data_IF_542934339544
#
_entry.id   IF_542934339544
#
_cell.length_a   1.000
_cell.length_b   1.000
_cell.length_c   1.000
_cell.angle_alpha   90.00
_cell.angle_beta   90.00
_cell.angle_gamma   90.00
#
_symmetry.space_group_name_H-M   'P 1'
#
loop_
_entity.id
_entity.type
_entity.pdbx_description
1 polymer ?
#
# COMPACT_ATOMS: atom_id res chain seq x y z
N UNK A 1 -27.71 -20.04 11.03
CA UNK A 1 -27.52 -20.11 12.47
C UNK A 1 -26.25 -19.42 12.67
N UNK A 2 -26.16 -18.21 12.59
CA UNK A 2 -25.00 -17.58 12.90
C UNK A 2 -24.04 -17.42 13.98
N UNK A 3 -22.81 -18.03 14.14
CA UNK A 3 -22.86 -18.02 15.48
C UNK A 3 -22.28 -16.80 15.81
N UNK A 4 -22.85 -16.01 16.99
CA UNK A 4 -23.62 -14.96 18.03
C UNK A 4 -21.97 -15.30 18.89
N UNK A 5 -21.24 -16.34 19.03
CA UNK A 5 -19.91 -16.35 19.95
C UNK A 5 -18.70 -15.16 19.15
N UNK A 6 -18.50 -15.62 17.88
CA UNK A 6 -17.53 -14.48 17.18
C UNK A 6 -17.89 -13.09 16.97
N UNK A 7 -19.00 -12.78 17.24
CA UNK A 7 -19.99 -11.54 17.21
C UNK A 7 -19.90 -10.69 18.68
N UNK A 8 -19.96 -11.98 19.86
CA UNK A 8 -20.18 -11.23 21.20
C UNK A 8 -18.27 -11.15 21.72
N UNK A 9 -17.31 -11.81 21.36
CA UNK A 9 -16.03 -11.45 21.83
C UNK A 9 -15.67 -10.29 20.82
N UNK A 10 -16.22 -9.80 19.77
CA UNK A 10 -15.56 -8.50 19.08
C UNK A 10 -16.47 -7.64 19.92
N UNK A 11 -17.52 -7.56 20.48
CA UNK A 11 -18.50 -6.62 21.22
C UNK A 11 -17.79 -6.43 22.12
N UNK A 12 -17.37 -7.86 22.57
CA UNK A 12 -16.97 -7.87 24.52
C UNK A 12 -15.30 -7.27 24.83
N UNK A 13 -14.30 -7.15 23.59
CA UNK A 13 -13.20 -6.34 22.97
C UNK A 13 -13.44 -5.34 23.06
N UNK A 14 -14.12 -4.75 22.69
CA UNK A 14 -14.15 -2.98 23.25
C UNK A 14 -13.62 -2.58 24.11
N UNK A 15 -12.34 -2.91 24.25
CA UNK A 15 -11.56 -2.08 25.35
C UNK A 15 -11.80 -0.55 24.99
N UNK A 16 -11.75 0.34 25.43
CA UNK A 16 -12.17 1.21 25.50
C UNK A 16 -10.74 2.23 25.32
N UNK A 17 -10.49 2.70 23.85
CA UNK A 17 -9.78 3.27 23.04
C UNK A 17 -9.34 4.29 23.60
N UNK A 18 -8.78 4.85 24.66
CA UNK A 18 -8.42 5.72 25.24
C UNK A 18 -6.72 6.52 24.79
N UNK A 19 -7.06 7.49 24.12
CA UNK A 19 -6.03 8.45 23.84
C UNK A 19 -4.29 7.83 24.64
N UNK A 20 -4.56 7.87 26.06
CA UNK A 20 -3.78 7.67 27.13
C UNK A 20 -3.21 6.17 26.57
N UNK A 21 -3.72 5.02 26.50
CA UNK A 21 -3.51 3.72 25.91
C UNK A 21 -3.13 3.42 24.76
N UNK A 22 -3.70 4.25 23.68
CA UNK A 22 -3.12 4.44 22.21
C UNK A 22 -1.14 4.99 22.78
N UNK A 23 -0.93 6.06 22.97
CA UNK A 23 0.12 6.38 23.24
C UNK A 23 1.08 5.67 23.93
N UNK A 24 0.73 4.89 24.70
CA UNK A 24 1.55 4.29 25.48
C UNK A 24 1.99 2.42 24.42
N UNK A 25 1.12 2.23 23.91
CA UNK A 25 1.10 1.12 23.01
C UNK A 25 1.83 1.93 21.66
N UNK A 26 1.98 3.07 21.20
CA UNK A 26 2.66 3.58 20.17
C UNK A 26 4.11 3.71 19.97
N UNK A 27 4.97 3.75 21.45
CA UNK A 27 6.16 3.76 21.73
C UNK A 27 6.64 1.97 21.87
N UNK A 28 7.43 1.40 21.34
CA UNK A 28 8.23 -0.05 21.53
C UNK A 28 8.82 0.00 22.89
N UNK A 29 8.53 -0.88 23.29
CA UNK A 29 9.14 -1.47 25.09
C UNK A 29 10.59 -1.72 24.22
N UNK A 30 10.14 -2.69 23.19
CA UNK A 30 11.76 -3.53 23.14
C UNK A 30 11.09 -3.53 21.22
N UNK A 31 12.19 -3.17 20.16
CA UNK A 31 12.07 -3.46 18.97
C UNK A 31 11.99 -4.99 18.54
N UNK A 32 12.64 -5.89 19.29
CA UNK A 32 12.68 -7.39 18.95
C UNK A 32 11.20 -8.19 19.37
N UNK A 33 10.89 -7.66 20.51
CA UNK A 33 9.38 -8.13 20.75
C UNK A 33 8.54 -7.36 20.17
N UNK A 34 8.34 -6.80 19.57
CA UNK A 34 7.43 -5.81 18.51
C UNK A 34 7.63 -6.35 17.36
N UNK A 35 8.65 -7.04 17.01
CA UNK A 35 8.59 -7.89 15.92
C UNK A 35 8.31 -9.28 15.96
N UNK A 36 8.50 -9.85 17.26
CA UNK A 36 8.05 -11.27 17.65
C UNK A 36 6.77 -10.95 17.72
N UNK A 37 6.17 -10.00 18.19
CA UNK A 37 4.42 -10.41 18.68
C UNK A 37 3.70 -9.74 17.26
N UNK A 38 4.43 -8.91 16.58
CA UNK A 38 3.69 -8.49 14.95
C UNK A 38 2.99 -7.79 15.61
N UNK A 39 3.65 -6.64 16.02
CA UNK A 39 3.30 -5.39 16.94
C UNK A 39 3.72 -4.22 15.50
N UNK A 40 2.61 -4.09 14.53
CA UNK A 40 2.93 -3.69 13.00
C UNK A 40 3.72 -2.20 13.89
N UNK A 41 2.32 -1.32 14.24
CA UNK A 41 2.41 -0.28 14.60
C UNK A 41 3.61 0.32 15.38
N UNK A 42 4.11 -0.69 16.46
CA UNK A 42 5.39 -0.30 17.15
C UNK A 42 6.43 -0.30 16.35
N UNK A 43 6.81 -1.46 15.16
CA UNK A 43 7.82 -1.76 13.76
C UNK A 43 7.74 -0.36 13.61
N UNK A 44 6.51 -0.01 13.03
CA UNK A 44 6.74 1.35 12.17
C UNK A 44 7.44 2.41 12.76
N UNK A 45 7.19 2.95 13.93
CA UNK A 45 7.23 3.97 14.87
C UNK A 45 8.97 3.49 15.19
N UNK A 46 9.32 2.47 15.48
CA UNK A 46 10.47 2.20 15.78
C UNK A 46 11.73 2.50 14.54
N UNK A 47 11.10 1.92 13.04
CA UNK A 47 12.00 1.98 12.00
C UNK A 47 12.05 3.47 11.44
N UNK A 48 10.71 4.38 11.80
CA UNK A 48 11.09 5.56 11.44
C UNK A 48 12.22 6.35 12.65
N UNK A 49 11.90 6.42 13.73
CA UNK A 49 13.09 6.79 14.62
C UNK A 49 14.73 5.96 14.26
N UNK A 50 14.37 5.24 14.07
CA UNK A 50 16.03 4.41 13.51
C UNK A 50 16.31 5.13 12.23
N UNK A 51 14.97 5.39 11.29
CA UNK A 51 16.08 6.15 10.22
C UNK A 51 16.25 6.84 10.08
N UNK A 52 15.44 7.74 10.93
CA UNK A 52 16.18 9.07 11.25
C UNK A 52 17.63 9.19 11.99
N UNK A 53 17.80 8.45 12.84
CA UNK A 53 18.92 8.60 13.62
C UNK A 53 20.00 8.34 12.53
N UNK A 54 20.11 6.84 11.86
CA UNK A 54 20.66 6.60 11.18
C UNK A 54 20.89 8.04 10.28
N UNK A 55 20.31 8.61 9.51
CA UNK A 55 20.58 9.31 8.42
C UNK A 55 21.23 10.66 9.28
N UNK A 56 21.13 10.94 10.68
CA UNK A 56 22.01 11.81 11.14
C UNK A 56 23.59 11.38 11.31
N UNK A 57 23.94 10.39 10.85
CA UNK A 57 25.05 9.86 10.96
C UNK A 57 26.09 9.33 9.72
N UNK A 58 24.95 10.30 8.74
CA UNK A 58 25.91 10.28 7.18
C UNK A 58 26.37 8.94 6.76
N UNK A 59 27.64 9.46 6.43
CA UNK A 59 28.02 8.34 5.72
C UNK A 59 28.81 7.24 6.95
N UNK A 60 28.98 7.07 8.04
CA UNK A 60 29.18 6.31 8.59
C UNK A 60 28.33 5.55 8.99
N UNK A 61 26.58 5.45 9.12
CA UNK A 61 25.74 4.87 8.81
C UNK A 61 25.10 3.72 7.19
N UNK A 62 26.00 4.10 6.68
CA UNK A 62 26.14 3.94 4.72
C UNK A 62 26.39 2.26 4.70
N UNK A 63 27.04 1.94 5.66
CA UNK A 63 27.12 0.17 5.12
C UNK A 63 25.90 -0.45 5.95
N UNK A 64 25.31 0.22 7.18
CA UNK A 64 24.26 -0.55 7.61
C UNK A 64 22.61 -0.41 6.85
N UNK A 65 22.51 0.59 6.32
CA UNK A 65 21.58 0.88 5.77
C UNK A 65 21.67 0.32 4.26
N UNK A 66 22.74 0.44 3.58
CA UNK A 66 22.67 -0.60 2.74
C UNK A 66 22.43 -2.07 3.11
N UNK A 67 22.97 -2.85 4.27
CA UNK A 67 22.83 -4.06 4.65
C UNK A 67 20.98 -4.03 5.12
N UNK A 68 20.41 -3.14 5.09
CA UNK A 68 19.32 -2.76 5.47
C UNK A 68 18.44 -3.06 4.12
N UNK A 69 18.44 -2.36 2.92
CA UNK A 69 18.43 -2.32 1.78
C UNK A 69 17.97 -3.98 0.95
N UNK A 70 19.77 -4.69 0.92
CA UNK A 70 19.60 -5.61 0.40
C UNK A 70 18.87 -6.74 1.38
N UNK A 71 18.75 -6.74 2.27
CA UNK A 71 17.43 -7.63 3.48
C UNK A 71 16.13 -7.47 2.77
N UNK A 72 15.87 -6.38 2.36
CA UNK A 72 14.44 -5.44 1.64
C UNK A 72 14.27 -6.39 0.96
N UNK A 73 15.56 -5.96 -0.57
CA UNK A 73 15.21 -6.76 -2.04
C UNK A 73 15.29 -8.63 -1.23
N UNK A 74 15.82 -8.95 -0.48
CA UNK A 74 15.65 -10.03 -0.38
C UNK A 74 14.29 -10.57 0.01
N UNK A 75 13.74 -9.86 1.34
CA UNK A 75 12.10 -10.19 1.49
C UNK A 75 11.15 -10.02 -0.12
N UNK A 76 11.58 -9.17 -0.66
CA UNK A 76 11.06 -9.00 -1.93
C UNK A 76 10.54 -10.18 -2.74
N UNK A 77 12.24 -10.71 -2.95
CA UNK A 77 12.45 -12.15 -3.69
C UNK A 77 11.30 -12.97 -2.86
N UNK A 78 11.27 -13.23 -2.00
CA UNK A 78 10.72 -14.22 -1.45
C UNK A 78 9.43 -14.13 -1.72
N UNK A 79 8.84 -13.03 -1.55
CA UNK A 79 7.63 -12.61 -1.54
C UNK A 79 7.22 -13.29 -3.75
N UNK A 80 8.02 -12.78 -4.20
CA UNK A 80 7.98 -13.21 -5.58
C UNK A 80 7.88 -14.66 -5.76
N UNK A 81 8.39 -15.19 -5.11
CA UNK A 81 8.33 -16.68 -4.73
C UNK A 81 7.18 -17.54 -4.44
N UNK A 82 6.86 -17.00 -3.21
CA UNK A 82 5.09 -17.31 -2.86
C UNK A 82 4.38 -16.41 -4.02
N UNK A 83 4.15 -15.67 -5.16
CA UNK A 83 3.55 -15.42 -5.93
C UNK A 83 3.56 -16.46 -7.20
N UNK A 84 4.63 -17.06 -7.35
CA UNK A 84 4.50 -18.32 -7.96
C UNK A 84 3.45 -19.68 -7.32
N UNK A 85 3.25 -19.56 -6.42
CA UNK A 85 2.50 -20.24 -5.89
C UNK A 85 0.98 -19.63 -5.73
N UNK A 86 0.44 -18.51 -5.47
CA UNK A 86 -0.55 -18.10 -5.28
C UNK A 86 -1.29 -18.31 -6.37
N UNK A 87 -1.66 -18.52 -7.64
CA UNK A 87 -2.58 -19.46 -8.77
C UNK A 87 -3.16 -19.99 -7.85
N UNK A 88 -2.19 -21.32 -7.49
CA UNK A 88 -2.95 -22.54 -6.93
C UNK A 88 -3.74 -22.29 -5.86
N UNK A 89 -2.93 -21.56 -4.66
CA UNK A 89 -3.82 -21.07 -3.47
C UNK A 89 -4.97 -20.27 -4.03
N UNK A 90 -5.34 -19.44 -4.63
CA UNK A 90 -6.27 -18.47 -5.08
C UNK A 90 -7.44 -19.33 -5.94
N UNK A 91 -6.96 -20.58 -6.74
CA UNK A 91 -7.87 -21.39 -6.89
C UNK A 91 -8.62 -22.10 -5.96
N UNK A 92 -7.82 -22.35 -5.42
CA UNK A 92 -8.09 -23.56 -4.27
C UNK A 92 -9.29 -22.68 -3.04
N UNK A 93 -9.02 -21.47 -2.89
CA UNK A 93 -9.92 -20.93 -2.30
C UNK A 93 -11.11 -20.23 -2.88
N UNK A 94 -10.95 -19.95 -3.67
CA UNK A 94 -12.47 -19.57 -4.67
C UNK A 94 -13.34 -20.92 -5.13
N UNK A 95 -12.53 -22.13 -5.40
CA UNK A 95 -13.03 -23.01 -5.37
C UNK A 95 -14.19 -23.76 -4.25
N UNK A 96 -13.43 -23.71 -2.92
CA UNK A 96 -13.97 -23.75 -1.78
C UNK A 96 -15.30 -22.75 -1.84
N UNK A 97 -14.89 -21.58 -1.64
CA UNK A 97 -16.09 -20.51 -1.80
C UNK A 97 -17.52 -20.59 -2.59
N UNK A 98 -17.09 -21.44 -3.43
CA UNK A 98 -18.02 -21.39 -4.63
C UNK A 98 -18.83 -22.53 -4.56
N UNK A 99 -18.04 -23.67 -3.53
CA UNK A 99 -18.79 -25.04 -3.42
C UNK A 99 -19.84 -24.85 -2.30
N UNK A 100 -18.87 -23.85 -1.19
CA UNK A 100 -19.78 -23.63 0.03
C UNK A 100 -21.10 -22.72 -0.67
N UNK A 101 -20.64 -21.11 -0.63
CA UNK A 101 -21.38 -19.92 -1.17
C UNK A 101 -22.50 -20.11 -2.29
N UNK A 102 -22.51 -21.32 -3.67
CA UNK A 102 -22.83 -21.07 -4.71
C UNK A 102 -22.26 -19.95 -5.64
N UNK A 103 -22.95 -20.11 -6.60
CA UNK A 103 -22.37 -19.11 -7.94
C UNK A 103 -22.87 -17.26 -7.38
N UNK A 104 -23.68 -16.99 -6.19
CA UNK A 104 -24.04 -16.09 -5.61
C UNK A 104 -23.26 -15.46 -5.06
N UNK A 105 -21.96 -15.66 -4.62
CA UNK A 105 -20.50 -15.12 -4.97
C UNK A 105 -20.07 -14.54 -5.39
N UNK A 106 -20.23 -14.23 -6.59
CA UNK A 106 -19.73 -13.42 -7.92
C UNK A 106 -20.68 -12.28 -7.53
N UNK A 107 -21.78 -12.39 -7.47
CA UNK A 107 -22.81 -11.04 -7.19
C UNK A 107 -21.79 -10.02 -5.97
N UNK A 108 -21.13 -10.66 -4.85
CA UNK A 108 -20.91 -9.52 -3.86
C UNK A 108 -19.55 -9.56 -3.82
N UNK A 109 -18.85 -10.15 -5.21
CA UNK A 109 -17.44 -10.06 -5.43
C UNK A 109 -17.78 -8.35 -6.97
N UNK A 110 -18.66 -8.49 -7.51
CA UNK A 110 -18.83 -7.56 -8.42
C UNK A 110 -19.08 -6.72 -7.95
N UNK A 111 -20.23 -6.29 -6.94
CA UNK A 111 -20.13 -5.45 -6.24
C UNK A 111 -18.90 -4.72 -5.36
N UNK A 112 -18.52 -5.50 -4.70
CA UNK A 112 -17.02 -5.24 -4.41
C UNK A 112 -16.10 -4.45 -5.27
N UNK A 113 -15.96 -5.00 -6.28
CA UNK A 113 -14.89 -4.97 -7.30
C UNK A 113 -15.37 -3.52 -7.82
N UNK A 114 -16.77 -2.87 -8.09
CA UNK A 114 -17.40 -2.07 -8.82
C UNK A 114 -17.05 -0.47 -7.49
N UNK A 115 -17.20 -1.25 -6.60
CA UNK A 115 -16.86 0.41 -5.77
C UNK A 115 -15.80 0.32 -5.43
N UNK A 116 -14.96 0.03 -5.38
CA UNK A 116 -13.05 -0.03 -5.73
C UNK A 116 -12.68 0.90 -6.76
N UNK A 117 -13.54 0.03 -8.12
CA UNK A 117 -13.45 0.94 -8.96
C UNK A 117 -13.59 2.69 -9.33
N UNK A 118 -15.41 2.51 -8.94
CA UNK A 118 -15.28 3.82 -8.47
C UNK A 118 -14.87 4.67 -7.52
N UNK A 119 -14.31 3.84 -6.26
CA UNK A 119 -13.59 5.03 -5.73
C UNK A 119 -11.97 5.42 -6.27
N UNK A 120 -11.33 4.48 -6.90
CA UNK A 120 -10.42 4.78 -7.72
C UNK A 120 -10.82 5.70 -8.60
N UNK A 121 -11.69 5.83 -9.42
CA UNK A 121 -12.34 6.45 -10.48
C UNK A 121 -12.77 8.03 -9.83
N UNK A 122 -13.03 8.28 -8.58
CA UNK A 122 -13.01 9.32 -7.85
C UNK A 122 -12.28 10.08 -7.32
N UNK A 123 -11.06 9.39 -6.68
CA UNK A 123 -9.36 9.51 -6.57
C UNK A 123 -9.02 10.42 -7.62
N UNK A 124 -9.30 9.74 -8.72
CA UNK A 124 -8.50 10.07 -9.71
C UNK A 124 -9.26 11.00 -10.29
N UNK A 125 -10.27 11.25 -10.37
CA UNK A 125 -11.49 12.47 -11.12
C UNK A 125 -10.73 13.77 -9.81
N UNK A 126 -10.73 13.31 -8.85
CA UNK A 126 -10.30 14.19 -7.85
C UNK A 126 -8.76 15.17 -7.97
N UNK A 127 -7.83 13.94 -8.07
CA UNK A 127 -6.71 14.63 -8.73
C UNK A 127 -6.35 15.17 -9.59
N UNK A 128 -7.01 15.03 -10.57
CA UNK A 128 -7.67 15.50 -11.92
C UNK A 128 -7.81 16.76 -12.03
N UNK A 129 -8.72 16.73 -11.26
CA UNK A 129 -9.50 18.31 -11.35
C UNK A 129 -8.39 19.12 -10.59
N UNK A 130 -7.57 18.84 -9.02
CA UNK A 130 -7.48 19.57 -8.78
C UNK A 130 -5.64 19.99 -9.47
N UNK A 131 -5.24 19.34 -10.01
CA UNK A 131 -4.26 19.36 -11.00
C UNK A 131 -4.55 20.09 -11.87
N UNK A 132 -5.74 20.21 -12.61
CA UNK A 132 -6.30 21.08 -13.81
C UNK A 132 -6.01 22.47 -13.15
N UNK A 133 -7.03 22.83 -11.78
CA UNK A 133 -6.57 24.14 -11.50
C UNK A 133 -5.51 24.79 -10.94
N UNK A 134 -4.41 23.85 -11.10
CA UNK A 134 -3.41 24.43 -11.02
C UNK A 134 -2.45 24.43 -12.07
N UNK A 135 -2.57 23.48 -12.91
CA UNK A 135 -2.13 23.22 -14.32
C UNK A 135 -2.34 23.58 -15.58
N UNK A 136 -3.80 24.05 -15.48
CA UNK A 136 -4.48 24.27 -16.32
C UNK A 136 -4.31 23.52 -17.52
N UNK A 137 -4.23 24.14 -18.79
CA UNK A 137 -4.52 23.49 -19.92
C UNK A 137 -3.00 22.03 -20.11
N UNK A 138 -2.03 22.32 -19.14
CA UNK A 138 -0.78 21.69 -19.09
C UNK A 138 -1.18 20.39 -18.61
N UNK A 139 -2.37 20.25 -17.99
CA UNK A 139 -2.36 19.23 -17.37
C UNK A 139 -3.10 17.56 -18.35
N UNK A 140 -3.21 18.01 -19.54
CA UNK A 140 -3.76 17.70 -20.93
C UNK A 140 -2.02 16.86 -21.18
N UNK A 141 -1.26 18.10 -21.30
CA UNK A 141 0.08 17.58 -21.72
C UNK A 141 1.12 16.30 -20.72
N UNK A 142 0.85 16.64 -19.11
CA UNK A 142 1.06 15.95 -18.20
C UNK A 142 0.78 14.46 -18.88
N UNK A 143 -0.66 14.18 -18.66
CA UNK A 143 -1.51 13.21 -19.07
C UNK A 143 -0.80 12.11 -20.07
N UNK A 144 -0.58 12.89 -21.16
CA UNK A 144 -0.11 12.52 -22.62
C UNK A 144 1.79 11.93 -22.20
N UNK A 145 2.37 12.34 -21.35
CA UNK A 145 3.39 11.71 -20.86
C UNK A 145 3.61 10.97 -19.84
N UNK A 146 2.48 11.13 -19.06
CA UNK A 146 2.27 9.72 -18.09
C UNK A 146 1.68 8.47 -18.65
N UNK A 147 0.51 8.80 -19.57
CA UNK A 147 0.20 7.62 -20.09
C UNK A 147 0.89 6.29 -20.46
N UNK A 148 2.15 6.26 -20.63
CA UNK A 148 3.11 5.00 -21.35
C UNK A 148 3.24 4.38 -19.92
N UNK A 149 3.87 5.30 -18.88
CA UNK A 149 4.36 4.74 -17.91
C UNK A 149 3.08 4.50 -16.69
N UNK A 150 2.13 4.30 -16.95
CA UNK A 150 0.96 4.47 -16.25
C UNK A 150 0.50 3.06 -16.74
N UNK A 151 0.30 2.95 -18.40
CA UNK A 151 -0.06 1.45 -18.87
C UNK A 151 1.14 0.51 -18.66
N UNK A 152 2.43 1.11 -18.56
CA UNK A 152 3.02 -0.20 -18.36
C UNK A 152 3.61 -0.01 -16.91
N UNK A 153 2.56 0.00 -16.15
CA UNK A 153 2.48 -0.02 -14.23
C UNK A 153 1.49 -0.99 -14.04
N UNK A 154 0.37 -0.83 -14.59
CA UNK A 154 -0.59 -1.69 -14.98
C UNK A 154 -0.95 -2.92 -15.13
N UNK A 155 0.00 -3.41 -16.45
CA UNK A 155 0.42 -4.32 -17.08
C UNK A 155 1.44 -5.09 -16.28
N UNK A 156 2.71 -4.62 -15.54
CA UNK A 156 3.65 -5.13 -15.13
C UNK A 156 3.03 -5.66 -13.41
N UNK A 157 2.17 -4.69 -12.83
CA UNK A 157 1.38 -4.47 -11.31
C UNK A 157 2.66 -4.10 -10.43
N UNK A 158 3.85 -3.32 -10.89
CA UNK A 158 5.03 -2.87 -11.01
C UNK A 158 5.41 -1.59 -10.49
N UNK A 159 5.30 -0.72 -9.31
CA UNK A 159 5.75 0.92 -9.50
C UNK A 159 7.45 0.92 -9.85
N UNK A 160 8.47 -0.32 -9.33
CA UNK A 160 9.54 -0.03 -9.93
C UNK A 160 9.81 -0.13 -10.99
N UNK A 161 9.06 -1.26 -12.22
CA UNK A 161 9.49 -1.06 -13.33
C UNK A 161 9.24 0.08 -14.25
N UNK A 162 8.62 1.22 -13.70
CA UNK A 162 8.28 2.40 -14.31
C UNK A 162 8.83 3.94 -13.79
N UNK A 163 9.33 3.66 -12.51
CA UNK A 163 10.02 4.84 -12.03
C UNK A 163 11.13 5.36 -13.07
N UNK A 164 12.20 4.87 -13.94
CA UNK A 164 13.12 5.57 -14.38
C UNK A 164 12.28 6.18 -15.51
N UNK A 165 11.73 5.71 -16.23
CA UNK A 165 10.28 6.15 -17.41
C UNK A 165 9.52 7.11 -16.75
N UNK A 166 8.93 7.62 -15.90
CA UNK A 166 8.31 8.44 -15.44
C UNK A 166 9.36 9.51 -15.05
N UNK A 167 10.59 9.15 -14.46
CA UNK A 167 11.43 10.45 -14.06
C UNK A 167 11.53 10.65 -15.54
N UNK A 168 12.03 10.52 -16.47
CA UNK A 168 12.36 11.08 -18.10
C UNK A 168 11.20 11.82 -18.42
N UNK A 169 10.01 11.41 -18.55
CA UNK A 169 8.93 12.11 -18.90
C UNK A 169 8.54 13.19 -18.03
N UNK A 170 8.34 12.95 -16.67
CA UNK A 170 8.51 14.51 -16.07
C UNK A 170 9.35 15.22 -16.35
N UNK A 171 10.73 15.19 -16.59
CA UNK A 171 11.64 16.00 -16.94
C UNK A 171 11.40 16.41 -18.38
N UNK A 172 11.12 15.78 -19.29
CA UNK A 172 10.72 16.17 -20.44
C UNK A 172 9.05 17.34 -20.82
N UNK A 173 8.36 17.05 -19.71
CA UNK A 173 7.49 17.94 -19.41
C UNK A 173 7.94 18.89 -18.85
N UNK A 174 9.32 19.23 -17.98
CA UNK A 174 9.37 20.76 -17.55
C UNK A 174 9.62 20.65 -16.59
N UNK A 175 9.24 19.95 -15.19
CA UNK A 175 9.64 19.70 -14.10
C UNK A 175 11.46 19.29 -13.95
N UNK A 176 12.07 20.17 -13.01
CA UNK A 176 13.27 20.41 -12.73
C UNK A 176 13.87 19.02 -12.03
N UNK A 177 14.65 18.26 -12.59
CA UNK A 177 15.51 16.95 -12.13
C UNK A 177 15.68 17.15 -10.15
N UNK A 178 16.34 18.27 -9.92
CA UNK A 178 16.16 18.23 -8.65
C UNK A 178 14.56 18.14 -7.63
N UNK A 179 13.82 18.27 -8.45
CA UNK A 179 12.42 18.18 -7.79
C UNK A 179 11.98 16.62 -8.29
N UNK A 180 11.92 16.36 -9.40
CA UNK A 180 11.82 14.81 -9.48
C UNK A 180 12.42 13.91 -8.86
N UNK A 181 13.68 13.95 -9.00
CA UNK A 181 14.30 13.10 -8.01
C UNK A 181 14.38 13.18 -6.58
N UNK A 182 13.87 13.97 -5.71
CA UNK A 182 13.44 14.14 -4.78
C UNK A 182 11.70 13.66 -4.34
N UNK A 183 11.12 14.50 -5.15
CA UNK A 183 9.39 14.25 -4.82
C UNK A 183 9.23 12.43 -5.42
N UNK A 184 9.66 12.28 -6.66
CA UNK A 184 8.97 10.40 -7.42
C UNK A 184 9.46 9.99 -6.31
N UNK A 185 10.77 9.41 -5.61
CA UNK A 185 11.05 8.31 -4.96
C UNK A 185 10.25 8.51 -3.48
N UNK A 186 10.14 9.62 -3.11
CA UNK A 186 9.24 9.75 -1.37
C UNK A 186 7.73 9.22 -1.93
N UNK A 187 7.15 9.86 -3.04
CA UNK A 187 5.79 9.48 -3.33
C UNK A 187 5.85 8.03 -3.83
N UNK A 188 7.00 7.55 -4.56
CA UNK A 188 6.99 5.46 -4.62
C UNK A 188 6.46 4.98 -3.48
N UNK A 189 7.38 5.67 -2.47
CA UNK A 189 7.32 4.77 -1.26
C UNK A 189 6.24 4.90 -0.24
N UNK A 190 5.77 6.55 0.13
CA UNK A 190 5.22 6.94 0.83
C UNK A 190 3.68 6.58 0.51
N UNK A 191 3.28 7.18 -1.05
CA UNK A 191 2.06 7.49 -1.26
C UNK A 191 1.49 6.34 -1.86
N UNK A 192 1.03 5.49 -1.32
CA UNK A 192 0.05 4.03 -1.82
C UNK A 192 -0.82 4.00 -2.00
N UNK A 193 -1.50 5.29 -2.30
CA UNK A 193 -2.76 5.21 -2.18
C UNK A 193 -3.72 4.29 -2.65
N UNK A 194 -3.36 3.67 -3.97
CA UNK A 194 -4.15 2.63 -4.42
C UNK A 194 -4.28 1.48 -3.11
N UNK A 195 -2.92 1.22 -3.51
CA UNK A 195 -3.41 -0.38 -2.04
C UNK A 195 -3.80 0.26 -0.31
N UNK A 196 -4.10 1.60 0.00
CA UNK A 196 -4.49 2.73 1.27
C UNK A 196 -5.96 1.89 0.69
N UNK A 197 -6.56 1.95 -0.49
CA UNK A 197 -7.98 2.36 -0.87
C UNK A 197 -8.62 0.35 -0.81
N UNK A 198 -7.81 0.22 -1.53
CA UNK A 198 -7.93 -1.82 -1.85
C UNK A 198 -7.90 -2.06 -0.11
N UNK A 199 -7.12 -2.09 0.76
CA UNK A 199 -7.05 -2.16 2.47
C UNK A 199 -8.56 -2.08 3.17
N UNK A 200 -8.58 -0.38 3.05
CA UNK A 200 -9.88 -0.46 3.27
C UNK A 200 -10.91 -0.99 2.82
N UNK A 201 -10.82 -1.10 1.38
CA UNK A 201 -12.39 -1.75 1.14
C UNK A 201 -12.15 -3.50 1.61
N UNK A 202 -10.85 -4.23 1.50
CA UNK A 202 -11.19 -5.41 1.66
C UNK A 202 -11.33 -5.90 3.57
N UNK A 203 -10.98 -4.48 4.07
CA UNK A 203 -11.27 -4.85 5.81
C UNK A 203 -12.37 -4.20 5.62
N UNK A 204 -13.20 -3.67 5.02
CA UNK A 204 -14.97 -3.43 4.82
C UNK A 204 -15.54 -4.98 4.47
N UNK A 205 -15.24 -5.40 3.54
CA UNK A 205 -15.44 -6.62 3.15
C UNK A 205 -15.97 -7.43 3.78
N UNK A 206 -14.57 -7.72 4.30
CA UNK A 206 -14.20 -9.06 5.86
C UNK A 206 -15.22 -8.75 6.77
N UNK A 207 -15.52 -7.50 7.17
CA UNK A 207 -16.46 -7.28 8.36
C UNK A 207 -17.72 -7.06 8.49
N UNK A 208 -17.97 -7.06 6.57
CA UNK A 208 -19.49 -7.03 6.13
C UNK A 208 -20.11 -8.83 6.08
N UNK A 209 -19.27 -9.84 5.73
CA UNK A 209 -18.95 -11.00 5.03
C UNK A 209 -19.10 -12.30 6.47
#
# INVERSE_FOLDING_TARGET
MADNGALRDLMGNTSQFTLQKFVEHVVPSSAFEAMATNEILQIVVFSIFFGIAAASFGEYAKPVIKTLDVAAHIILKIVSYVMWFAPIGVFGTLAAVVAEKGLGIFKFYFIYFSYFVLGIALLWGLLSFVGFVILGKRMMQLYKHIANPVLVAFSTTSSEAVFPKLTDELERFGCKNKIVSFILPLGYSFNLDGSMMYMTFASLAIAQA
#
